data_IF_069714934239
#
_entry.id   IF_069714934239
#
_cell.length_a   1.000
_cell.length_b   1.000
_cell.length_c   1.000
_cell.angle_alpha   90.00
_cell.angle_beta   90.00
_cell.angle_gamma   90.00
#
_symmetry.space_group_name_H-M   'P 1'
#
loop_
_entity.id
_entity.type
_entity.pdbx_description
1 polymer ?
#
# COMPACT_ATOMS: atom_id res chain seq x y z
N UNK A 1 5.74 7.22 12.42
CA UNK A 1 5.52 5.01 12.16
C UNK A 1 4.73 4.54 11.11
N UNK A 2 5.03 3.78 10.77
CA UNK A 2 4.12 3.26 9.18
C UNK A 2 4.25 1.84 9.02
N UNK A 3 3.72 1.04 8.79
CA UNK A 3 3.46 -0.10 8.33
C UNK A 3 3.26 -0.48 7.11
N UNK A 4 3.96 -1.48 6.20
CA UNK A 4 4.07 -1.72 4.83
C UNK A 4 3.64 -3.08 4.98
N UNK A 5 3.11 -3.60 3.35
CA UNK A 5 2.68 -4.84 3.30
C UNK A 5 2.80 -5.12 1.84
N UNK A 6 4.01 -6.09 0.97
CA UNK A 6 4.51 -6.27 -0.05
C UNK A 6 3.31 -7.44 -0.37
N UNK A 7 2.55 -7.69 -1.19
CA UNK A 7 1.51 -8.25 -1.49
C UNK A 7 2.11 -9.09 -3.15
N UNK A 8 2.66 -10.52 -2.54
CA UNK A 8 3.19 -11.23 -4.24
C UNK A 8 1.53 -11.27 -4.90
N UNK A 9 0.72 -10.91 -6.24
CA UNK A 9 -0.62 -11.45 -7.32
C UNK A 9 -1.22 -12.98 -6.46
N UNK A 10 -0.23 -13.65 -6.15
CA UNK A 10 -0.88 -15.11 -5.77
C UNK A 10 -1.91 -15.16 -3.91
N UNK A 11 -1.04 -13.71 -3.49
CA UNK A 11 -1.68 -13.66 -2.10
C UNK A 11 -2.61 -12.09 -2.22
N UNK A 12 -2.95 -12.01 -3.22
CA UNK A 12 -4.12 -10.61 -3.48
C UNK A 12 -5.57 -11.14 -2.86
N UNK A 13 -6.00 -12.42 -2.39
CA UNK A 13 -7.15 -12.55 -1.81
C UNK A 13 -6.79 -11.49 -0.37
N UNK A 14 -5.55 -11.56 0.37
CA UNK A 14 -5.66 -11.18 1.74
C UNK A 14 -5.64 -9.33 1.42
N UNK A 15 -6.05 -8.61 0.77
CA UNK A 15 -6.15 -7.42 0.30
C UNK A 15 -7.19 -6.85 0.85
N UNK A 16 -8.69 -7.45 0.84
CA UNK A 16 -9.36 -6.83 1.50
C UNK A 16 -9.29 -6.94 3.11
N UNK A 17 -8.82 -8.12 3.45
CA UNK A 17 -9.22 -7.54 5.14
C UNK A 17 -7.61 -6.75 5.83
N UNK A 18 -6.88 -6.61 4.70
CA UNK A 18 -5.92 -5.43 4.98
C UNK A 18 -6.82 -4.26 4.68
N UNK A 19 -6.95 -3.65 3.94
CA UNK A 19 -7.97 -2.69 4.02
C UNK A 19 -9.05 -2.39 4.57
N UNK A 20 -9.75 -3.69 5.33
CA UNK A 20 -10.16 -3.15 7.01
C UNK A 20 -9.53 -3.18 8.00
N UNK A 21 -8.51 -3.36 8.35
CA UNK A 21 -7.51 -3.15 8.92
C UNK A 21 -6.74 -1.56 8.96
N UNK A 22 -7.24 -0.71 7.78
CA UNK A 22 -6.69 0.48 7.41
C UNK A 22 -5.46 0.43 6.71
N UNK A 23 -5.28 -0.73 6.19
CA UNK A 23 -4.53 -0.23 4.52
C UNK A 23 -4.82 0.36 3.69
N UNK A 24 -3.75 0.70 3.13
CA UNK A 24 -4.38 1.47 1.69
C UNK A 24 -3.10 1.42 0.67
N UNK A 25 -3.71 1.13 -0.67
CA UNK A 25 -2.71 0.87 -1.89
C UNK A 25 -1.57 2.19 -1.67
N UNK A 26 -0.46 1.95 -2.19
CA UNK A 26 0.57 2.86 -2.14
C UNK A 26 0.93 3.00 -3.49
N UNK A 27 1.47 1.50 -4.18
CA UNK A 27 2.07 1.36 -5.09
C UNK A 27 1.26 -0.13 -5.76
N UNK A 28 1.86 -0.37 -6.84
CA UNK A 28 1.90 -1.82 -7.46
C UNK A 28 2.86 -1.90 -8.56
N UNK A 29 3.83 -2.69 -8.94
CA UNK A 29 4.93 -2.78 -9.76
C UNK A 29 5.09 -3.92 -9.76
N UNK A 30 4.27 -4.73 -11.65
CA UNK A 30 4.35 -6.04 -12.00
C UNK A 30 3.53 -7.05 -11.51
N UNK A 31 3.69 -8.09 -10.44
CA UNK A 31 3.42 -8.93 -9.62
C UNK A 31 2.94 -8.33 -8.31
N UNK A 32 3.37 -7.40 -7.49
CA UNK A 32 3.65 -7.10 -6.08
C UNK A 32 2.63 -5.38 -6.00
N UNK A 33 1.67 -5.78 -4.96
CA UNK A 33 0.66 -4.81 -4.67
C UNK A 33 1.43 -3.95 -3.15
N UNK A 34 1.94 -3.14 -3.05
CA UNK A 34 2.30 -2.34 -1.82
C UNK A 34 1.09 -1.52 -1.20
N UNK A 35 0.84 -1.89 0.07
CA UNK A 35 -0.03 -1.03 1.00
C UNK A 35 1.20 -0.54 2.20
N UNK A 36 0.32 0.28 2.33
CA UNK A 36 0.82 0.98 3.83
C UNK A 36 -0.59 1.77 4.41
N UNK A 37 -0.24 1.56 5.96
CA UNK A 37 -1.00 2.59 6.85
C UNK A 37 -0.19 3.41 8.22
N UNK A 38 -0.67 4.48 8.00
CA UNK A 38 -0.14 5.36 9.03
C UNK A 38 -0.58 4.97 10.07
N UNK A 39 0.07 5.33 10.96
CA UNK A 39 -0.18 4.96 11.99
C UNK A 39 -0.14 6.20 13.20
N UNK A 40 0.14 7.30 13.00
CA UNK A 40 0.57 8.41 13.74
C UNK A 40 -1.04 9.43 13.77
N UNK A 41 -1.26 10.05 14.22
CA UNK A 41 -2.40 11.24 14.32
C UNK A 41 -2.27 12.05 13.73
N UNK A 42 -1.03 12.40 13.26
CA UNK A 42 -0.75 13.68 12.40
C UNK A 42 -0.89 12.77 10.68
N UNK A 43 -1.78 14.04 9.91
CA UNK A 43 -1.45 13.68 8.51
C UNK A 43 0.23 12.65 7.54
N UNK A 44 -0.30 12.35 7.17
CA UNK A 44 0.86 11.35 6.52
C UNK A 44 1.56 12.06 5.76
N UNK A 45 2.86 11.80 6.02
CA UNK A 45 4.05 12.64 5.56
C UNK A 45 4.22 12.24 3.97
N UNK A 46 3.59 10.59 3.67
CA UNK A 46 4.34 9.13 2.52
C UNK A 46 3.11 9.91 1.68
N UNK A 47 3.74 10.24 0.36
CA UNK A 47 3.53 10.53 -1.04
C UNK A 47 2.25 9.78 -1.38
N UNK A 48 0.72 10.58 -1.73
CA UNK A 48 0.05 8.90 -2.16
C UNK A 48 -0.56 8.22 -3.08
N UNK A 49 1.17 9.06 -4.39
CA UNK A 49 1.32 7.93 -5.40
C UNK A 49 2.83 8.30 -5.76
N UNK A 50 3.24 6.99 -6.34
CA UNK A 50 4.16 7.25 -7.24
C UNK A 50 3.78 6.85 -8.42
N UNK A 51 3.67 7.85 -9.26
CA UNK A 51 3.38 7.64 -10.85
C UNK A 51 4.37 7.38 -11.70
N UNK A 52 5.21 6.26 -11.97
CA UNK A 52 6.11 6.25 -12.69
C UNK A 52 5.65 6.49 -14.17
N UNK A 53 5.10 7.61 -15.17
CA UNK A 53 4.88 7.52 -16.53
C UNK A 53 6.07 7.27 -16.97
N UNK A 54 6.34 5.88 -17.87
CA UNK A 54 7.19 5.25 -18.07
C UNK A 54 6.45 5.73 -20.15
N UNK A 55 7.10 6.82 -20.63
CA UNK A 55 7.65 7.52 -21.67
C UNK A 55 8.24 6.76 -22.88
#
# INVERSE_FOLDING_TARGET
SSVWLWIPIEKAHVIPIAAELGFSYHNAEERTAVLNQWLLPIKSMIPRFATYIYL
#
